data_IF_479036253840
#
_entry.id   IF_479036253840
#
_cell.length_a   1.000
_cell.length_b   1.000
_cell.length_c   1.000
_cell.angle_alpha   90.00
_cell.angle_beta   90.00
_cell.angle_gamma   90.00
#
_symmetry.space_group_name_H-M   'P 1'
#
loop_
_entity.id
_entity.type
_entity.pdbx_description
1 polymer ?
#
# COMPACT_ATOMS: atom_id res chain seq x y z
N UNK A 1 -8.18 -1.61 -3.83
CA UNK A 1 -9.42 -2.45 -3.79
C UNK A 1 -10.68 -0.79 -2.94
N UNK A 2 -11.75 -0.48 -3.36
CA UNK A 2 -12.95 -0.09 -2.75
C UNK A 2 -13.18 -0.89 -1.73
N UNK A 3 -12.77 -0.30 -0.39
CA UNK A 3 -13.03 -0.85 0.43
C UNK A 3 -13.79 0.09 1.21
N UNK A 4 -15.06 -0.54 1.81
CA UNK A 4 -16.40 0.50 2.44
C UNK A 4 -15.91 -0.42 3.86
N UNK A 5 -15.69 1.25 4.00
CA UNK A 5 -14.62 0.89 5.99
C UNK A 5 -15.73 1.04 6.51
N UNK A 6 -17.54 0.97 6.80
CA UNK A 6 -17.74 0.33 7.62
C UNK A 6 -18.79 -1.16 7.61
N UNK A 7 -18.02 -1.90 6.37
CA UNK A 7 -18.39 -3.06 6.10
C UNK A 7 -17.56 -4.07 6.86
N UNK A 8 -16.31 -3.13 7.23
CA UNK A 8 -15.54 -4.24 8.02
C UNK A 8 -16.04 -4.65 9.62
N UNK A 9 -16.28 -3.70 10.24
CA UNK A 9 -17.28 -3.95 11.73
C UNK A 9 -18.35 -4.84 11.59
N UNK A 10 -19.23 -5.08 10.36
CA UNK A 10 -20.61 -5.83 9.93
C UNK A 10 -20.03 -7.10 9.54
N UNK A 11 -19.21 -7.69 8.64
CA UNK A 11 -18.27 -8.61 8.31
C UNK A 11 -17.97 -9.28 9.31
N UNK A 12 -16.74 -9.01 10.10
CA UNK A 12 -16.61 -9.40 11.37
C UNK A 12 -17.48 -9.88 12.67
N UNK A 13 -18.81 -8.70 12.88
CA UNK A 13 -19.74 -9.82 13.60
C UNK A 13 -20.20 -10.57 13.12
N UNK A 14 -20.17 -10.74 11.46
CA UNK A 14 -21.13 -12.32 10.58
C UNK A 14 -20.55 -13.54 10.81
N UNK A 15 -18.62 -13.04 10.80
CA UNK A 15 -17.95 -14.69 10.43
C UNK A 15 -17.40 -14.93 12.05
N UNK A 16 -17.24 -13.49 12.91
CA UNK A 16 -16.75 -14.23 13.85
C UNK A 16 -17.50 -14.70 15.06
N UNK A 17 -18.73 -14.78 15.00
CA UNK A 17 -19.64 -15.98 15.44
C UNK A 17 -18.93 -17.43 15.52
N UNK A 18 -18.68 -17.93 14.16
CA UNK A 18 -18.18 -18.96 13.16
C UNK A 18 -16.83 -19.48 14.08
N UNK A 19 -15.91 -18.48 14.40
CA UNK A 19 -14.69 -18.51 15.09
C UNK A 19 -15.00 -18.91 16.85
N UNK A 20 -15.43 -18.35 17.38
CA UNK A 20 -15.27 -19.22 19.17
C UNK A 20 -15.31 -20.47 19.05
N UNK A 21 -14.19 -20.33 19.83
CA UNK A 21 -14.34 -22.09 20.72
C UNK A 21 -13.39 -22.55 19.89
N UNK A 22 -12.88 -22.27 18.75
CA UNK A 22 -11.35 -22.74 17.86
C UNK A 22 -9.64 -21.82 18.62
N UNK A 23 -8.91 -23.00 18.55
CA UNK A 23 -7.68 -22.76 18.82
C UNK A 23 -7.48 -21.54 17.86
N UNK A 24 -7.07 -20.23 18.20
CA UNK A 24 -6.11 -19.00 17.13
C UNK A 24 -4.96 -19.06 16.85
N UNK A 25 -4.33 -19.96 17.48
CA UNK A 25 -2.99 -20.83 17.37
C UNK A 25 -2.75 -21.55 15.65
N UNK A 26 -4.25 -22.17 15.47
CA UNK A 26 -4.46 -23.19 14.08
C UNK A 26 -4.72 -22.13 13.10
N UNK A 27 -4.08 -21.55 12.45
CA UNK A 27 -4.08 -19.66 12.07
C UNK A 27 -5.13 -20.37 10.39
N UNK A 28 -4.73 -21.80 10.24
CA UNK A 28 -5.01 -22.16 8.65
C UNK A 28 -6.57 -22.54 9.31
N UNK A 29 -6.58 -23.17 9.32
CA UNK A 29 -8.53 -23.47 10.34
C UNK A 29 -9.38 -22.32 9.73
N UNK A 30 -8.38 -21.21 10.87
CA UNK A 30 -9.28 -19.99 10.94
C UNK A 30 -9.54 -19.29 9.61
N UNK A 31 -8.37 -19.27 8.86
CA UNK A 31 -8.84 -18.88 7.17
C UNK A 31 -9.31 -19.75 6.93
N UNK A 32 -9.62 -21.07 6.21
CA UNK A 32 -10.82 -21.80 6.35
C UNK A 32 -12.15 -21.44 6.39
N UNK A 33 -11.95 -21.69 7.80
CA UNK A 33 -13.60 -20.64 8.28
C UNK A 33 -14.23 -20.33 8.13
N UNK A 34 -13.26 -18.55 7.94
CA UNK A 34 -13.47 -17.92 7.06
C UNK A 34 -14.06 -17.67 5.56
N UNK A 35 -12.52 -18.46 5.27
CA UNK A 35 -13.07 -18.71 3.58
C UNK A 35 -14.56 -19.26 3.48
N UNK A 36 -14.90 -20.09 4.03
CA UNK A 36 -16.53 -21.17 4.07
C UNK A 36 -17.29 -20.15 4.21
N UNK A 37 -17.37 -19.40 5.08
CA UNK A 37 -18.30 -18.83 5.77
C UNK A 37 -18.76 -17.40 4.85
N UNK A 38 -17.78 -17.07 4.42
CA UNK A 38 -17.77 -15.71 3.83
C UNK A 38 -16.62 -15.41 2.71
N UNK A 39 -17.13 -15.27 1.25
CA UNK A 39 -16.49 -15.21 0.01
C UNK A 39 -15.97 -13.80 -0.47
N UNK A 40 -14.77 -13.65 -0.39
CA UNK A 40 -14.12 -12.48 -0.73
C UNK A 40 -13.74 -11.71 0.44
N UNK A 41 -14.26 -10.13 0.73
CA UNK A 41 -14.34 -9.72 1.86
C UNK A 41 -12.42 -9.32 2.43
N UNK A 42 -11.47 -9.45 1.78
CA UNK A 42 -10.18 -9.54 2.78
C UNK A 42 -9.54 -8.86 3.76
N UNK A 43 -10.51 -7.56 3.42
CA UNK A 43 -10.32 -6.64 4.15
C UNK A 43 -10.89 -6.52 5.63
N UNK A 44 -11.95 -7.91 5.86
CA UNK A 44 -12.83 -7.89 7.18
C UNK A 44 -12.07 -9.10 7.53
N UNK A 45 -11.16 -9.83 6.55
CA UNK A 45 -10.65 -11.20 7.43
C UNK A 45 -9.46 -10.72 7.93
N UNK A 46 -8.12 -9.92 6.97
CA UNK A 46 -6.57 -9.30 7.74
C UNK A 46 -6.81 -9.06 9.43
N UNK A 47 -7.66 -8.22 9.91
CA UNK A 47 -7.45 -7.83 11.02
C UNK A 47 -7.81 -9.11 12.15
N UNK A 48 -8.41 -9.77 11.53
CA UNK A 48 -8.64 -11.22 12.45
C UNK A 48 -7.65 -11.86 12.26
N UNK A 49 -6.77 -12.46 10.91
CA UNK A 49 -5.89 -13.22 10.40
C UNK A 49 -4.80 -12.38 11.20
N UNK A 50 -4.57 -10.79 11.89
CA UNK A 50 -3.30 -10.14 12.17
C UNK A 50 -3.13 -10.86 14.04
N UNK A 51 -4.48 -10.62 14.05
CA UNK A 51 -4.76 -10.88 16.02
C UNK A 51 -4.72 -12.38 16.21
N UNK A 52 -4.53 -13.02 15.19
CA UNK A 52 -4.60 -14.64 15.38
C UNK A 52 -2.79 -15.07 15.43
N UNK A 53 -2.07 -14.33 14.41
CA UNK A 53 -0.89 -13.93 14.39
C UNK A 53 0.09 -13.23 15.71
N UNK A 54 -0.86 -12.55 16.28
CA UNK A 54 -0.01 -12.16 17.28
C UNK A 54 -0.32 -12.89 18.90
N UNK A 55 -1.71 -13.41 18.59
CA UNK A 55 -1.82 -14.42 19.67
C UNK A 55 -0.64 -15.67 19.36
N UNK A 56 -0.68 -16.12 18.27
CA UNK A 56 0.14 -17.03 18.17
C UNK A 56 1.63 -17.15 18.47
N UNK A 57 2.11 -15.68 18.16
CA UNK A 57 3.67 -15.02 18.92
C UNK A 57 3.31 -15.02 20.26
N UNK A 58 2.50 -14.73 20.75
CA UNK A 58 2.34 -14.51 22.20
C UNK A 58 2.26 -15.85 23.11
N UNK A 59 1.68 -16.81 22.51
CA UNK A 59 2.15 -18.51 23.38
C UNK A 59 3.22 -19.25 22.71
N UNK A 60 4.20 -18.59 21.72
CA UNK A 60 5.03 -18.83 21.86
C UNK A 60 6.52 -18.74 21.99
N UNK A 61 6.11 -16.59 22.55
CA UNK A 61 6.81 -16.31 23.47
C UNK A 61 7.89 -15.49 22.37
N UNK A 62 7.38 -15.75 21.14
CA UNK A 62 8.66 -15.53 20.10
C UNK A 62 7.63 -14.05 19.06
N UNK A 63 8.43 -12.81 18.85
CA UNK A 63 7.89 -11.99 17.77
C UNK A 63 7.62 -12.67 16.48
N UNK A 64 6.11 -11.97 15.68
CA UNK A 64 5.65 -12.18 15.01
C UNK A 64 7.18 -12.70 13.50
N UNK A 65 7.90 -11.58 13.23
CA UNK A 65 8.92 -11.88 12.37
C UNK A 65 9.26 -13.12 12.37
N UNK A 66 9.77 -13.78 13.75
CA UNK A 66 10.26 -14.95 13.58
C UNK A 66 10.15 -15.85 13.60
N UNK A 67 8.25 -16.24 13.49
CA UNK A 67 7.46 -17.19 13.20
C UNK A 67 7.23 -17.19 11.39
N UNK A 68 7.32 -15.94 11.13
CA UNK A 68 7.07 -15.82 9.64
C UNK A 68 8.65 -15.83 8.73
N UNK A 69 9.42 -16.46 9.30
CA UNK A 69 10.54 -17.05 8.79
C UNK A 69 12.10 -16.26 9.18
N UNK A 70 12.07 -15.84 9.97
CA UNK A 70 13.40 -15.04 10.90
C UNK A 70 13.55 -13.73 10.14
N UNK A 71 14.16 -12.95 10.68
CA UNK A 71 14.77 -11.18 10.09
C UNK A 71 15.24 -11.50 8.78
N UNK A 72 15.23 -10.34 8.10
CA UNK A 72 16.43 -9.91 6.87
C UNK A 72 16.38 -8.60 7.21
N UNK A 73 17.77 -8.16 7.22
CA UNK A 73 18.17 -6.74 7.30
C UNK A 73 18.03 -6.06 9.06
N UNK A 74 18.45 -5.16 9.15
CA UNK A 74 18.26 -5.08 10.58
C UNK A 74 17.41 -3.72 10.92
N UNK A 75 17.24 -2.60 9.34
CA UNK A 75 16.27 -1.67 9.29
C UNK A 75 16.04 -1.90 8.24
N UNK A 76 14.13 -1.05 8.11
CA UNK A 76 13.46 -1.15 7.11
C UNK A 76 13.86 0.21 6.34
N UNK A 77 13.64 0.40 4.98
CA UNK A 77 13.62 2.01 4.47
C UNK A 77 11.98 2.15 4.22
N UNK A 78 11.86 3.20 4.91
CA UNK A 78 10.25 3.46 4.93
C UNK A 78 10.15 4.95 3.59
N UNK A 79 8.76 4.83 2.95
CA UNK A 79 8.73 5.72 1.86
C UNK A 79 7.58 6.93 2.09
N UNK A 80 7.40 7.92 1.52
CA UNK A 80 6.34 8.98 2.31
C UNK A 80 5.93 9.01 0.88
N UNK A 81 4.20 8.61 1.36
CA UNK A 81 3.43 9.00 0.23
C UNK A 81 2.84 10.80 0.27
N UNK A 82 2.80 11.09 -0.80
CA UNK A 82 2.89 12.59 -1.03
C UNK A 82 1.41 12.56 -1.83
N UNK A 83 0.50 13.45 -0.92
CA UNK A 83 -0.79 13.67 -1.36
C UNK A 83 -0.65 14.67 -2.67
N UNK A 84 -2.19 13.88 -3.22
CA UNK A 84 -2.15 14.74 -5.12
C UNK A 84 -2.62 16.41 -4.59
N UNK A 85 -1.75 17.25 -4.73
CA UNK A 85 -1.41 18.30 -5.09
C UNK A 85 -1.16 19.57 -6.28
N UNK A 86 -1.21 20.86 -5.90
CA UNK A 86 -0.68 21.22 -7.13
C UNK A 86 1.08 21.12 -7.00
N UNK A 87 1.84 20.88 -8.47
CA UNK A 87 2.90 20.62 -8.46
C UNK A 87 3.91 21.21 -7.55
N UNK A 88 3.71 22.52 -7.07
CA UNK A 88 4.41 23.47 -6.37
C UNK A 88 4.68 22.84 -4.95
N UNK A 89 3.42 22.43 -4.88
CA UNK A 89 3.60 22.06 -2.82
C UNK A 89 3.76 20.96 -3.01
N UNK A 90 3.50 19.61 -3.62
CA UNK A 90 4.65 18.47 -3.34
C UNK A 90 6.19 18.29 -3.46
N UNK A 91 6.48 19.24 -4.80
CA UNK A 91 7.72 19.97 -4.78
C UNK A 91 7.98 20.61 -2.66
N UNK A 92 7.70 21.22 -2.34
CA UNK A 92 7.69 22.05 -0.88
C UNK A 92 7.64 20.95 -0.13
N UNK A 93 6.30 19.99 0.15
CA UNK A 93 6.94 18.74 0.85
C UNK A 93 7.84 17.60 0.57
N UNK A 94 8.10 17.54 -0.44
CA UNK A 94 9.18 16.32 -0.76
C UNK A 94 10.35 17.27 -0.48
N UNK A 95 10.88 18.54 -0.36
CA UNK A 95 11.99 19.18 0.50
C UNK A 95 11.86 18.96 2.07
N UNK A 96 10.86 19.14 2.45
CA UNK A 96 10.72 18.80 4.28
C UNK A 96 10.93 17.89 4.56
N UNK A 97 10.19 16.24 3.82
CA UNK A 97 10.44 15.13 4.15
C UNK A 97 11.67 14.55 3.88
N UNK A 98 12.40 15.08 2.90
CA UNK A 98 13.87 14.63 2.49
C UNK A 98 14.88 15.16 3.77
N UNK A 99 14.63 16.31 4.35
CA UNK A 99 15.02 16.99 5.43
C UNK A 99 15.14 16.13 6.90
N UNK A 100 13.84 15.48 7.10
CA UNK A 100 13.23 14.07 7.73
C UNK A 100 14.64 12.98 7.55
N UNK A 101 14.79 12.59 6.20
CA UNK A 101 15.47 11.32 6.15
C UNK A 101 15.00 10.63 4.91
N UNK A 102 13.98 10.85 4.65
CA UNK A 102 13.12 10.11 3.47
C UNK A 102 13.91 10.12 2.24
N UNK A 103 14.43 8.95 2.03
CA UNK A 103 14.99 8.55 0.55
C UNK A 103 14.06 8.07 -0.68
N UNK A 104 12.90 7.53 -0.06
CA UNK A 104 11.55 7.32 -1.36
C UNK A 104 10.27 8.20 -1.30
N UNK A 105 10.16 8.04 -2.05
CA UNK A 105 8.96 9.01 -2.47
C UNK A 105 7.95 8.13 -3.14
N UNK A 106 6.57 8.17 -2.68
CA UNK A 106 5.03 7.88 -3.73
C UNK A 106 4.59 8.78 -4.10
N UNK A 107 4.44 9.58 -4.97
CA UNK A 107 3.48 10.41 -5.55
C UNK A 107 2.60 10.01 -5.93
N UNK A 108 0.91 10.45 -4.84
CA UNK A 108 -0.28 10.34 -5.56
C UNK A 108 -0.46 11.28 -6.56
N UNK A 109 -0.92 10.50 -8.26
CA UNK A 109 -1.16 10.75 -9.57
C UNK A 109 -2.30 10.47 -9.82
N UNK A 110 -2.28 10.35 -11.33
CA UNK A 110 -3.75 9.48 -11.32
C UNK A 110 -5.04 10.85 -11.63
N UNK A 111 -4.54 11.76 -11.67
CA UNK A 111 -5.42 12.93 -11.89
C UNK A 111 -5.72 13.50 -13.09
N UNK A 112 -5.63 14.58 -13.84
CA UNK A 112 -5.04 15.18 -15.07
C UNK A 112 -3.51 15.01 -15.82
N UNK A 113 -3.92 14.24 -16.63
CA UNK A 113 -2.44 14.03 -17.45
C UNK A 113 -1.38 14.66 -17.33
N UNK A 114 -1.22 15.91 -17.96
CA UNK A 114 -0.85 17.05 -18.04
C UNK A 114 -0.02 17.84 -16.68
N UNK A 115 -1.06 17.56 -15.86
CA UNK A 115 -0.81 18.00 -14.39
C UNK A 115 0.47 16.88 -14.08
N UNK A 116 -0.02 15.91 -14.19
CA UNK A 116 0.63 14.62 -13.31
C UNK A 116 2.34 14.56 -14.18
N UNK A 117 2.19 15.00 -15.14
CA UNK A 117 3.64 14.83 -16.25
C UNK A 117 4.78 16.36 -15.22
N UNK A 118 3.88 17.31 -15.13
CA UNK A 118 4.39 18.69 -14.25
C UNK A 118 4.53 18.09 -13.17
N UNK A 119 3.77 17.32 -11.94
CA UNK A 119 3.90 16.40 -10.89
C UNK A 119 5.39 15.81 -10.76
N UNK A 120 5.43 15.09 -11.84
CA UNK A 120 6.62 13.72 -11.67
C UNK A 120 8.08 14.94 -12.15
N UNK A 121 7.79 15.84 -13.12
CA UNK A 121 8.96 16.34 -13.84
C UNK A 121 9.60 17.20 -12.15
N UNK A 122 9.01 17.91 -12.11
CA UNK A 122 9.33 18.95 -11.16
C UNK A 122 9.59 18.15 -9.51
N UNK A 123 9.05 16.76 -8.82
CA UNK A 123 9.51 16.37 -7.75
C UNK A 123 10.76 15.44 -8.00
N UNK A 124 11.30 14.76 -9.68
CA UNK A 124 12.21 14.21 -10.25
C UNK A 124 13.43 15.19 -9.96
N UNK A 125 13.07 16.23 -10.27
CA UNK A 125 14.26 17.29 -10.50
C UNK A 125 15.10 18.04 -9.16
N UNK A 126 14.32 17.62 -8.11
CA UNK A 126 14.99 18.16 -6.87
C UNK A 126 15.29 16.77 -5.66
N UNK A 127 15.53 15.51 -6.64
CA UNK A 127 15.89 14.48 -5.99
C UNK A 127 17.21 14.20 -6.38
N UNK A 128 17.73 12.96 -5.40
CA UNK A 128 18.93 13.07 -5.51
C UNK A 128 18.68 12.17 -6.72
N UNK A 129 20.39 11.64 -7.38
CA UNK A 129 19.97 10.25 -8.03
C UNK A 129 19.70 8.86 -7.66
N UNK A 130 20.29 8.85 -6.59
CA UNK A 130 19.85 8.03 -5.52
C UNK A 130 18.66 7.72 -4.95
N UNK A 131 17.72 8.69 -4.60
CA UNK A 131 15.97 9.09 -4.35
C UNK A 131 15.30 8.05 -4.89
N UNK A 132 14.58 7.44 -4.69
CA UNK A 132 13.32 6.27 -5.44
C UNK A 132 12.15 7.69 -5.24
N UNK A 133 11.32 7.91 -6.69
CA UNK A 133 10.27 7.78 -7.13
C UNK A 133 9.27 7.35 -7.27
N UNK A 134 8.03 7.05 -6.97
CA UNK A 134 7.22 5.95 -7.64
C UNK A 134 5.67 7.36 -7.63
N UNK A 135 5.36 7.29 -9.11
CA UNK A 135 4.13 7.62 -9.58
C UNK A 135 3.21 6.77 -9.22
N UNK A 136 2.58 7.29 -8.44
CA UNK A 136 1.41 5.58 -8.22
C UNK A 136 0.14 6.74 -8.63
N UNK A 137 -0.77 6.22 -9.36
CA UNK A 137 -1.78 6.79 -10.34
C UNK A 137 -2.99 6.45 -9.63
N UNK A 138 -2.71 5.04 -8.64
CA UNK A 138 -4.44 4.30 -8.10
C UNK A 138 -5.58 4.60 -8.69
N UNK A 139 -5.52 4.06 -9.93
CA UNK A 139 -6.45 3.30 -10.88
C UNK A 139 -7.15 4.61 -11.89
N UNK A 140 -6.34 5.80 -11.31
CA UNK A 140 -6.96 6.97 -12.34
C UNK A 140 -7.26 7.01 -13.27
N UNK A 141 -5.96 6.44 -14.57
CA UNK A 141 -5.77 7.17 -15.45
C UNK A 141 -6.35 5.72 -16.25
N UNK A 142 -7.05 6.46 -17.95
CA UNK A 142 -7.75 5.91 -18.40
C UNK A 142 -6.11 5.24 -18.92
N UNK A 143 -6.10 4.06 -19.94
CA UNK A 143 -4.81 3.68 -21.10
C UNK A 143 -4.09 4.83 -22.10
N UNK A 144 -4.78 5.70 -22.67
CA UNK A 144 -4.36 6.53 -23.35
C UNK A 144 -3.32 7.33 -22.34
N UNK A 145 -4.25 7.84 -20.83
CA UNK A 145 -3.68 8.79 -20.37
C UNK A 145 -2.20 8.42 -19.63
N UNK A 146 -2.28 7.20 -19.08
CA UNK A 146 -1.26 6.83 -18.61
C UNK A 146 -0.16 6.58 -20.10
N UNK A 147 -0.55 6.04 -20.69
CA UNK A 147 0.72 6.29 -22.41
C UNK A 147 1.29 7.67 -22.15
N UNK A 148 0.38 8.79 -22.33
CA UNK A 148 0.95 10.30 -22.23
C UNK A 148 1.98 10.76 -21.26
N UNK A 149 1.50 10.13 -19.92
CA UNK A 149 2.20 10.31 -19.10
C UNK A 149 3.55 9.46 -18.73
N UNK A 150 3.45 8.51 -19.18
CA UNK A 150 4.68 7.70 -19.18
C UNK A 150 5.08 8.19 -20.52
N UNK A 151 4.89 8.68 -21.75
CA UNK A 151 5.78 8.90 -22.96
C UNK A 151 6.66 10.39 -22.53
N UNK A 152 5.84 11.16 -21.61
CA UNK A 152 6.53 12.13 -21.28
C UNK A 152 7.38 12.25 -20.03
N UNK A 153 7.87 11.28 -19.54
CA UNK A 153 8.47 11.04 -18.27
C UNK A 153 9.47 9.60 -18.90
N UNK A 154 9.57 8.93 -19.87
CA UNK A 154 10.50 7.87 -19.36
C UNK A 154 11.65 8.10 -19.55
N UNK A 155 12.31 9.58 -20.05
CA UNK A 155 13.90 10.21 -20.06
C UNK A 155 14.01 9.70 -18.52
N UNK A 156 12.58 9.61 -17.30
CA UNK A 156 13.06 10.42 -16.09
C UNK A 156 13.45 8.58 -15.35
N UNK A 157 14.19 8.61 -14.48
CA UNK A 157 14.65 7.20 -13.00
C UNK A 157 13.25 7.68 -12.17
N UNK A 158 11.80 6.65 -12.88
CA UNK A 158 11.20 6.84 -11.29
C UNK A 158 10.44 5.44 -12.10
N UNK A 159 9.67 4.50 -11.44
CA UNK A 159 8.42 3.57 -11.29
C UNK A 159 7.01 4.17 -11.53
N UNK A 160 6.23 3.47 -12.27
CA UNK A 160 4.80 3.70 -12.22
C UNK A 160 4.03 2.58 -11.26
N UNK A 161 3.16 3.08 -10.91
CA UNK A 161 2.27 2.05 -9.80
C UNK A 161 1.06 2.01 -10.42
N UNK A 162 0.21 0.99 -10.46
CA UNK A 162 -1.26 0.71 -10.92
C UNK A 162 -1.96 2.08 -11.82
N UNK A 163 -1.59 2.47 -12.96
CA UNK A 163 -1.21 3.20 -13.98
C UNK A 163 -3.12 3.21 -13.96
N UNK A 164 -3.64 2.78 -14.25
CA UNK A 164 -4.72 2.09 -14.69
C UNK A 164 -5.63 1.26 -13.74
N UNK A 165 -7.08 0.72 -13.98
CA UNK A 165 -8.11 -0.05 -12.86
C UNK A 165 -7.54 -1.46 -13.58
N UNK A 166 -7.66 -1.92 -14.73
CA UNK A 166 -7.13 -3.23 -14.84
C UNK A 166 -6.01 -3.04 -16.25
N UNK A 167 -5.82 -4.69 -17.15
CA UNK A 167 -4.68 -4.64 -17.98
C UNK A 167 -5.56 -4.48 -19.15
N UNK A 168 -6.96 -4.67 -18.89
CA UNK A 168 -7.90 -4.33 -20.24
C UNK A 168 -8.21 -2.76 -20.57
#
# INVERSE_FOLDING_TARGET
MPAYARGVRTGIKEIGKSLIGLDPTNIQEINDVMDKNLKGHPYVKSPIDMACWDLYGNAYGAPVWKLLGGKFGETIDLYRAISLEDPSIMTKKVKKYKQEGYTKFQLKVGGNPLEDVKRIIQVRSILNPSDILVADANTGWLMHDALKVIKATEHLDIYYEQPCMTYK
#
